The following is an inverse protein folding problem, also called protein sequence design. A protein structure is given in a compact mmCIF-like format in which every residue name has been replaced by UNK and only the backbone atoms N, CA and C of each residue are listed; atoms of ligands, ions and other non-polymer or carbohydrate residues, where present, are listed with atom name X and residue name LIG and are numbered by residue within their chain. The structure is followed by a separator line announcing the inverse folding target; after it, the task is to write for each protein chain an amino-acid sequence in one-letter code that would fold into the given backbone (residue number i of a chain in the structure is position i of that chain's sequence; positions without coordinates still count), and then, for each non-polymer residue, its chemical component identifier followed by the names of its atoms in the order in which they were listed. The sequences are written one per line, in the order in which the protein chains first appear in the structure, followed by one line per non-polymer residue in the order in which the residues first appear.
data_IF_862434419432
#
_entry.id   IF_862434419432
#
_cell.length_a   1.000
_cell.length_b   1.000
_cell.length_c   1.000
_cell.angle_alpha   90.00
_cell.angle_beta   90.00
_cell.angle_gamma   90.00
#
_symmetry.space_group_name_H-M   'P 1'
#
loop_
_entity.id
_entity.type
_entity.pdbx_description
1 polymer ?
#
# COMPACT_ATOMS: atom_id res chain seq x y z
N UNK A 1 -33.91 -22.63 7.19
CA UNK A 1 -33.76 -23.42 5.88
C UNK A 1 -33.42 -22.44 4.70
N UNK A 2 -32.10 -22.68 4.84
CA UNK A 2 -30.89 -21.05 4.35
C UNK A 2 -31.60 -21.32 2.75
N UNK A 3 -32.13 -19.72 2.19
CA UNK A 3 -32.08 -19.89 0.40
C UNK A 3 -31.08 -20.18 -0.35
N UNK A 4 -31.52 -21.20 -0.64
CA UNK A 4 -29.80 -21.23 -1.43
C UNK A 4 -30.39 -20.80 -2.67
N UNK A 5 -29.31 -19.99 -3.50
CA UNK A 5 -29.56 -19.56 -4.62
C UNK A 5 -29.81 -20.98 -5.73
N UNK A 6 -30.39 -21.18 -6.81
CA UNK A 6 -30.34 -21.90 -7.79
C UNK A 6 -29.27 -21.98 -8.43
N UNK A 7 -28.60 -22.97 -9.14
CA UNK A 7 -27.43 -23.58 -9.42
C UNK A 7 -27.76 -22.42 -11.09
N UNK A 8 -28.61 -22.75 -11.65
CA UNK A 8 -28.97 -21.50 -12.72
C UNK A 8 -29.05 -20.19 -12.78
N UNK A 9 -29.07 -19.62 -11.32
CA UNK A 9 -28.81 -17.98 -11.20
C UNK A 9 -27.69 -17.73 -10.55
N UNK A 10 -26.66 -18.73 -10.35
CA UNK A 10 -25.45 -18.82 -10.03
C UNK A 10 -24.31 -18.00 -11.25
N UNK A 11 -23.72 -16.69 -10.95
CA UNK A 11 -22.42 -16.26 -12.08
C UNK A 11 -21.53 -17.06 -12.32
N UNK A 12 -20.74 -17.51 -13.59
CA UNK A 12 -19.68 -17.72 -13.68
C UNK A 12 -18.69 -17.44 -13.50
N UNK A 13 -17.12 -18.19 -13.16
CA UNK A 13 -16.27 -17.39 -12.60
C UNK A 13 -15.71 -16.73 -14.14
N UNK A 14 -16.10 -16.91 -15.33
CA UNK A 14 -15.98 -16.29 -16.38
C UNK A 14 -16.59 -15.16 -16.65
N UNK A 15 -17.82 -14.86 -16.60
CA UNK A 15 -18.60 -13.52 -16.01
C UNK A 15 -17.81 -12.73 -14.89
N UNK A 16 -17.42 -12.95 -13.69
CA UNK A 16 -17.00 -12.88 -12.57
C UNK A 16 -15.99 -11.65 -13.70
N UNK A 17 -15.07 -13.02 -14.09
CA UNK A 17 -13.80 -12.12 -15.07
C UNK A 17 -14.04 -11.39 -15.82
N UNK A 18 -15.08 -11.01 -16.02
CA UNK A 18 -15.65 -9.82 -17.31
C UNK A 18 -15.88 -8.46 -16.65
N UNK A 19 -16.76 -8.56 -15.50
CA UNK A 19 -17.07 -7.37 -14.74
C UNK A 19 -16.10 -6.62 -14.21
N UNK A 20 -14.94 -7.88 -13.27
CA UNK A 20 -14.08 -7.34 -13.20
C UNK A 20 -12.86 -6.21 -13.89
N UNK A 21 -12.31 -7.22 -15.39
CA UNK A 21 -11.85 -6.81 -16.57
C UNK A 21 -12.38 -5.25 -16.94
N UNK A 22 -13.56 -5.18 -17.10
CA UNK A 22 -14.33 -3.94 -17.58
C UNK A 22 -14.61 -3.05 -16.67
N UNK A 23 -14.52 -2.91 -15.36
CA UNK A 23 -14.07 -1.91 -14.14
C UNK A 23 -13.04 -1.41 -13.95
N UNK A 24 -11.82 -2.63 -14.69
CA UNK A 24 -10.32 -1.74 -14.95
C UNK A 24 -10.32 -1.43 -15.68
N UNK A 25 -10.64 -1.33 -17.01
CA UNK A 25 -10.36 -0.99 -18.56
C UNK A 25 -11.23 0.52 -18.51
N UNK A 26 -12.60 0.11 -18.20
CA UNK A 26 -13.79 1.34 -18.84
C UNK A 26 -14.15 1.04 -19.62
N UNK A 27 -13.95 -0.02 -20.79
CA UNK A 27 -13.75 -0.24 -22.06
C UNK A 27 -14.30 -1.95 -22.18
N UNK A 28 -15.27 -2.42 -23.63
CA UNK A 28 -15.12 -3.17 -23.75
C UNK A 28 -14.51 -3.80 -24.77
N UNK A 29 -13.87 -3.42 -25.40
CA UNK A 29 -12.81 -3.43 -25.98
C UNK A 29 -11.47 -3.91 -25.07
N UNK A 30 -11.42 -2.97 -24.44
CA UNK A 30 -9.84 -2.95 -23.70
C UNK A 30 -9.77 -4.33 -22.68
N UNK A 31 -11.36 -4.63 -22.14
CA UNK A 31 -11.64 -5.07 -21.50
C UNK A 31 -10.80 -6.73 -22.52
N UNK A 32 -12.04 -7.01 -23.23
CA UNK A 32 -12.24 -8.29 -24.05
C UNK A 32 -10.68 -8.40 -24.43
N UNK A 33 -9.87 -7.77 -24.63
CA UNK A 33 -8.55 -7.92 -24.97
C UNK A 33 -7.32 -8.20 -24.05
N UNK A 34 -8.32 -7.49 -22.71
CA UNK A 34 -7.40 -8.10 -21.40
C UNK A 34 -7.87 -9.71 -21.04
N UNK A 35 -8.82 -9.88 -20.99
CA UNK A 35 -9.07 -11.28 -21.20
C UNK A 35 -9.39 -12.22 -21.82
N UNK A 36 -8.61 -12.00 -23.52
CA UNK A 36 -8.59 -13.03 -24.23
C UNK A 36 -9.81 -13.20 -25.04
N UNK A 37 -10.65 -11.85 -25.31
CA UNK A 37 -12.03 -13.11 -26.05
C UNK A 37 -12.30 -11.62 -27.37
N UNK A 38 -13.28 -11.88 -28.19
CA UNK A 38 -14.06 -11.23 -28.57
C UNK A 38 -14.75 -9.96 -28.04
N UNK A 39 -14.98 -8.82 -28.59
CA UNK A 39 -15.91 -8.06 -27.70
C UNK A 39 -17.24 -8.08 -27.86
N UNK A 40 -17.85 -8.78 -28.61
CA UNK A 40 -19.32 -9.54 -28.48
C UNK A 40 -18.92 -10.40 -27.80
N UNK A 41 -18.35 -11.51 -27.60
CA UNK A 41 -18.10 -12.72 -26.47
C UNK A 41 -18.06 -11.86 -25.06
N UNK A 42 -17.88 -10.56 -24.67
CA UNK A 42 -17.70 -10.14 -23.27
C UNK A 42 -18.70 -9.34 -23.25
N UNK A 43 -19.37 -8.68 -23.89
CA UNK A 43 -20.26 -8.15 -24.09
C UNK A 43 -22.17 -9.27 -24.03
N UNK A 44 -21.73 -10.26 -24.36
CA UNK A 44 -22.64 -11.29 -24.13
C UNK A 44 -22.67 -12.21 -23.13
N UNK A 45 -21.54 -12.34 -22.10
CA UNK A 45 -21.35 -12.26 -20.38
C UNK A 45 -21.52 -11.27 -19.98
N UNK A 46 -21.45 -10.23 -20.03
CA UNK A 46 -22.02 -9.19 -19.05
C UNK A 46 -23.47 -9.18 -19.21
N UNK A 47 -24.28 -9.50 -19.98
CA UNK A 47 -25.42 -9.28 -20.24
C UNK A 47 -26.13 -10.48 -19.68
N UNK A 48 -25.38 -11.76 -19.56
CA UNK A 48 -25.92 -13.17 -18.96
C UNK A 48 -25.78 -12.59 -17.60
N UNK A 49 -24.59 -12.10 -17.12
CA UNK A 49 -24.30 -11.95 -15.70
C UNK A 49 -25.39 -11.24 -15.26
N UNK A 50 -25.90 -9.45 -15.86
CA UNK A 50 -26.82 -9.17 -15.33
C UNK A 50 -27.94 -9.84 -15.79
N UNK A 51 -28.78 -10.50 -16.21
CA UNK A 51 -29.62 -11.80 -16.13
C UNK A 51 -29.98 -12.35 -15.54
N UNK A 52 -28.30 -12.77 -14.87
CA UNK A 52 -28.74 -14.02 -13.88
C UNK A 52 -28.86 -12.91 -12.03
N UNK A 53 -28.28 -12.46 -12.29
CA UNK A 53 -28.27 -11.33 -10.91
C UNK A 53 -29.85 -10.55 -11.57
N UNK A 54 -30.41 -10.02 -11.73
CA UNK A 54 -31.64 -9.43 -12.24
C UNK A 54 -31.27 -7.82 -11.69
N UNK A 55 -30.25 -7.52 -12.43
CA UNK A 55 -29.60 -6.02 -11.91
C UNK A 55 -29.03 -5.67 -13.39
N UNK A 56 -29.35 -4.27 -13.96
CA UNK A 56 -28.34 -3.79 -14.47
C UNK A 56 -26.43 -2.92 -13.58
N UNK A 57 -25.82 -3.96 -14.69
CA UNK A 57 -24.48 -3.98 -13.62
C UNK A 57 -23.26 -2.49 -14.65
N UNK A 58 -23.87 -2.14 -15.75
CA UNK A 58 -23.09 -1.81 -16.64
C UNK A 58 -24.05 -0.64 -17.35
N UNK A 59 -23.38 0.50 -17.44
CA UNK A 59 -24.41 1.82 -18.37
C UNK A 59 -23.30 1.95 -19.94
N UNK A 60 -23.94 1.69 -20.54
CA UNK A 60 -23.54 2.23 -22.23
C UNK A 60 -23.07 3.64 -22.29
N UNK A 61 -22.36 4.34 -22.13
CA UNK A 61 -22.36 5.96 -22.22
C UNK A 61 -21.17 6.13 -23.24
N UNK A 62 -21.48 7.74 -23.99
CA UNK A 62 -20.66 7.80 -25.30
C UNK A 62 -19.01 7.76 -25.27
N UNK A 63 -18.94 7.49 -23.84
CA UNK A 63 -17.46 7.53 -23.69
C UNK A 63 -16.98 6.16 -23.02
N UNK A 64 -17.81 5.31 -23.75
CA UNK A 64 -16.90 3.96 -22.39
C UNK A 64 -17.90 2.77 -21.74
N UNK A 65 -17.95 2.07 -21.38
CA UNK A 65 -18.53 1.17 -20.20
C UNK A 65 -18.52 2.17 -18.90
N UNK A 66 -19.44 2.44 -17.92
CA UNK A 66 -19.53 2.73 -16.45
C UNK A 66 -20.26 1.70 -15.89
N UNK A 67 -20.09 1.49 -14.63
CA UNK A 67 -20.77 0.41 -13.58
C UNK A 67 -21.89 1.35 -12.92
N UNK A 68 -22.60 0.61 -13.09
CA UNK A 68 -23.67 1.24 -11.86
C UNK A 68 -23.06 1.15 -10.40
N UNK A 69 -23.98 1.64 -9.60
CA UNK A 69 -23.51 1.59 -8.15
C UNK A 69 -23.82 0.09 -7.76
N UNK A 70 -24.59 -0.85 -8.29
CA UNK A 70 -25.01 -2.40 -8.04
C UNK A 70 -23.89 -2.80 -8.85
N UNK A 71 -22.96 -2.67 -9.98
CA UNK A 71 -22.03 -3.15 -10.87
C UNK A 71 -20.82 -2.96 -9.93
N UNK A 72 -20.52 -1.97 -9.23
CA UNK A 72 -19.43 -1.66 -8.22
C UNK A 72 -19.16 -2.35 -7.45
N UNK A 73 -20.27 -2.60 -6.51
CA UNK A 73 -20.47 -3.81 -5.57
C UNK A 73 -20.27 -5.14 -6.33
N UNK A 74 -21.06 -5.55 -7.09
CA UNK A 74 -20.91 -7.29 -7.92
C UNK A 74 -19.29 -6.80 -8.30
N UNK A 75 -18.80 -5.78 -9.06
CA UNK A 75 -17.14 -6.26 -9.40
C UNK A 75 -16.09 -6.61 -8.54
N UNK A 76 -16.96 -5.48 -6.99
CA UNK A 76 -15.66 -5.64 -5.71
C UNK A 76 -16.20 -7.17 -5.28
N UNK A 77 -17.36 -7.78 -4.79
CA UNK A 77 -17.13 -9.15 -4.80
C UNK A 77 -16.94 -10.24 -5.51
N UNK A 78 -17.18 -9.66 -6.64
CA UNK A 78 -16.12 -11.05 -7.98
C UNK A 78 -14.85 -10.86 -7.71
N UNK A 79 -14.19 -9.88 -7.50
CA UNK A 79 -12.47 -9.86 -7.31
C UNK A 79 -12.50 -10.59 -6.12
N UNK A 80 -12.91 -10.40 -5.08
CA UNK A 80 -12.96 -11.89 -3.98
C UNK A 80 -13.25 -12.89 -4.07
N UNK A 81 -14.31 -13.32 -5.03
CA UNK A 81 -14.41 -14.43 -4.89
C UNK A 81 -13.42 -15.20 -6.40
N UNK A 82 -13.40 -14.58 -7.27
CA UNK A 82 -11.95 -15.16 -8.26
C UNK A 82 -10.67 -14.88 -7.43
N UNK A 83 -10.34 -13.89 -6.23
CA UNK A 83 -8.93 -14.68 -5.58
C UNK A 83 -9.45 -16.09 -4.42
N UNK A 84 -10.32 -15.81 -4.32
CA UNK A 84 -10.28 -17.26 -3.66
C UNK A 84 -10.16 -18.74 -4.75
N UNK A 85 -10.46 -18.31 -5.94
CA UNK A 85 -10.67 -19.44 -6.58
C UNK A 85 -8.99 -19.96 -6.90
N UNK A 86 -8.61 -18.89 -7.31
CA UNK A 86 -6.94 -18.51 -7.34
C UNK A 86 -6.59 -19.30 -6.28
N UNK A 87 -6.62 -18.60 -4.98
CA UNK A 87 -6.08 -19.48 -3.82
C UNK A 87 -6.10 -21.06 -3.40
N UNK A 88 -7.08 -21.40 -3.93
CA UNK A 88 -7.32 -22.91 -4.34
C UNK A 88 -6.65 -23.35 -4.87
N UNK A 89 -6.27 -23.02 -6.13
CA UNK A 89 -5.59 -23.61 -7.55
C UNK A 89 -4.08 -23.35 -6.86
N UNK A 90 -3.52 -22.12 -6.37
CA UNK A 90 -2.80 -22.20 -5.52
C UNK A 90 -2.05 -23.06 -4.29
N UNK A 91 -3.22 -23.40 -3.83
CA UNK A 91 -3.37 -24.27 -2.10
C UNK A 91 -3.08 -25.77 -3.01
N UNK A 92 -3.49 -26.28 -4.00
CA UNK A 92 -3.65 -27.42 -4.48
C UNK A 92 -1.94 -27.62 -4.90
N UNK A 93 -1.29 -26.68 -5.56
CA UNK A 93 -0.10 -26.65 -6.55
C UNK A 93 1.44 -26.30 -5.68
N UNK A 94 0.50 -25.67 -4.81
CA UNK A 94 1.76 -25.34 -3.58
C UNK A 94 1.95 -26.49 -2.41
N UNK A 95 1.31 -27.30 -2.54
CA UNK A 95 1.61 -28.29 -1.55
C UNK A 95 3.09 -28.29 -0.90
N UNK A 96 3.67 -27.99 0.21
CA UNK A 96 4.39 -28.34 0.61
C UNK A 96 5.82 -27.52 0.72
N UNK A 97 5.70 -25.91 0.05
CA UNK A 97 6.67 -25.03 -0.05
C UNK A 97 6.31 -23.63 -0.16
N UNK A 98 6.29 -23.07 0.92
CA UNK A 98 6.60 -21.57 0.80
C UNK A 98 7.15 -20.31 0.02
N UNK A 99 6.33 -19.58 -0.71
CA UNK A 99 6.29 -18.92 -1.91
C UNK A 99 7.19 -19.25 -3.02
N UNK A 100 5.84 -20.40 -3.07
CA UNK A 100 5.75 -21.11 -4.81
C UNK A 100 4.45 -20.26 -5.21
N UNK A 101 5.02 -19.64 -6.30
CA UNK A 101 4.16 -18.96 -7.38
C UNK A 101 4.19 -17.42 -7.02
N UNK A 102 3.05 -16.82 -7.11
CA UNK A 102 2.94 -15.39 -7.11
C UNK A 102 2.21 -14.83 -5.73
N UNK A 103 3.43 -13.78 -4.84
CA UNK A 103 3.17 -13.64 -3.53
C UNK A 103 2.99 -12.03 -4.14
N UNK A 104 1.92 -11.07 -4.34
CA UNK A 104 1.86 -9.90 -3.82
C UNK A 104 1.50 -8.96 -2.87
N UNK A 105 2.71 -8.17 -2.87
CA UNK A 105 3.42 -7.37 -2.32
C UNK A 105 3.50 -6.31 -1.48
N UNK A 106 2.31 -5.37 -1.16
CA UNK A 106 2.34 -3.95 -1.27
C UNK A 106 3.13 -3.20 -0.28
N UNK A 107 3.52 -1.69 -0.19
CA UNK A 107 4.01 -1.21 0.37
C UNK A 107 3.87 -0.02 -0.02
N UNK A 108 3.72 1.60 1.47
CA UNK A 108 3.23 2.28 1.87
C UNK A 108 4.63 3.25 0.90
N UNK A 109 4.36 4.23 0.35
CA UNK A 109 5.35 5.63 -0.15
C UNK A 109 6.11 6.00 0.35
N UNK A 110 5.96 5.92 1.62
CA UNK A 110 7.64 6.57 2.39
C UNK A 110 8.17 5.87 3.34
N UNK A 111 8.09 4.02 2.66
CA UNK A 111 8.80 2.71 2.67
C UNK A 111 9.18 2.26 1.31
N UNK A 112 8.59 2.12 0.62
CA UNK A 112 8.63 1.33 -1.02
C UNK A 112 10.02 1.86 -1.35
N UNK A 113 10.27 3.32 -1.81
CA UNK A 113 11.34 3.66 -2.73
C UNK A 113 12.89 3.44 -1.62
N UNK A 114 12.85 2.97 -0.39
CA UNK A 114 13.93 3.40 0.46
C UNK A 114 13.91 1.68 0.84
N UNK A 115 13.24 0.89 0.65
CA UNK A 115 13.29 -0.81 0.99
C UNK A 115 13.60 -1.06 0.46
N UNK A 116 12.66 -1.05 -0.82
CA UNK A 116 12.67 -1.94 -1.95
C UNK A 116 13.80 -2.37 -2.39
N UNK A 117 14.96 -1.59 -2.89
CA UNK A 117 16.05 -1.59 -3.65
C UNK A 117 17.01 -2.84 -2.63
N UNK A 118 16.97 -2.71 -1.39
CA UNK A 118 17.74 -3.79 -0.74
C UNK A 118 16.76 -5.29 -0.26
N UNK A 119 16.19 -4.79 -0.20
CA UNK A 119 14.93 -6.10 0.13
C UNK A 119 14.53 -7.10 -1.34
N UNK A 120 14.49 -6.16 -2.04
CA UNK A 120 14.03 -7.54 -3.70
C UNK A 120 15.11 -8.43 -3.82
N UNK A 121 16.61 -8.09 -4.00
CA UNK A 121 18.09 -8.41 -4.50
C UNK A 121 17.73 -10.13 -2.84
N UNK A 122 17.64 -9.62 -2.29
CA UNK A 122 17.37 -10.48 -0.65
C UNK A 122 16.62 -11.47 -0.62
N UNK A 123 15.16 -10.87 -1.22
CA UNK A 123 14.26 -11.87 -1.06
C UNK A 123 14.08 -12.97 -2.39
N UNK A 124 14.33 -11.99 -3.22
CA UNK A 124 14.96 -12.76 -4.78
C UNK A 124 15.92 -14.18 -3.97
N UNK A 125 17.27 -14.07 -3.74
CA UNK A 125 17.82 -15.23 -3.25
C UNK A 125 17.35 -15.76 -2.52
N UNK A 126 16.46 -15.43 -1.29
CA UNK A 126 15.66 -16.34 -0.13
C UNK A 126 14.66 -16.83 -0.87
N UNK A 127 13.63 -16.78 -1.74
CA UNK A 127 12.27 -16.83 -2.34
C UNK A 127 12.76 -17.17 -3.73
N UNK A 128 13.91 -17.92 -4.53
CA UNK A 128 14.02 -18.19 -5.54
C UNK A 128 12.12 -18.76 -6.58
N UNK A 129 11.85 -18.93 -6.16
CA UNK A 129 10.61 -19.97 -6.88
C UNK A 129 9.22 -18.78 -6.55
N UNK A 130 9.74 -17.49 -5.85
CA UNK A 130 8.51 -16.23 -5.64
C UNK A 130 8.21 -15.32 -6.94
N UNK A 131 7.61 -15.47 -7.42
CA UNK A 131 6.87 -14.65 -8.41
C UNK A 131 6.57 -13.06 -7.64
N UNK A 132 7.46 -11.91 -7.43
CA UNK A 132 6.66 -10.90 -6.53
C UNK A 132 6.06 -9.91 -7.22
N UNK A 133 4.54 -9.54 -7.66
CA UNK A 133 4.20 -8.37 -7.48
C UNK A 133 3.88 -7.37 -6.92
N UNK A 134 4.63 -6.32 -6.83
CA UNK A 134 4.79 -4.97 -5.95
C UNK A 134 3.57 -4.35 -6.26
N UNK A 135 2.56 -3.52 -5.08
CA UNK A 135 2.02 -2.56 -5.19
C UNK A 135 2.25 -1.25 -4.70
N UNK A 136 2.39 -0.11 -4.47
CA UNK A 136 2.76 1.31 -3.87
C UNK A 136 1.12 1.99 -3.68
N UNK A 137 0.98 1.90 -2.27
CA UNK A 137 -0.52 2.29 -2.35
C UNK A 137 -0.49 3.59 -0.44
N UNK A 138 -1.63 3.74 -0.22
CA UNK A 138 -1.66 4.30 1.13
C UNK A 138 -1.70 3.37 2.14
N UNK A 139 -1.68 3.28 3.18
CA UNK A 139 -2.24 2.65 4.61
C UNK A 139 -3.71 1.65 3.85
N UNK A 140 -4.29 2.80 4.28
CA UNK A 140 -5.95 2.38 4.12
C UNK A 140 -6.27 1.39 3.41
N UNK A 141 -5.92 1.57 1.86
CA UNK A 141 -6.10 0.79 0.25
C UNK A 141 -5.63 -0.17 0.81
N UNK A 142 -4.00 -0.42 1.05
CA UNK A 142 -3.57 -1.54 1.46
C UNK A 142 -4.22 -2.81 2.51
N UNK A 143 -4.69 -2.10 3.98
CA UNK A 143 -5.52 -2.89 4.16
C UNK A 143 -6.63 -3.27 3.74
N UNK A 144 -7.51 -2.43 2.88
CA UNK A 144 -8.43 -2.66 2.30
C UNK A 144 -8.54 -3.81 1.00
N UNK A 145 -7.26 -3.53 0.22
CA UNK A 145 -6.58 -5.47 -0.68
C UNK A 145 -6.24 -6.11 0.24
N UNK A 146 -5.82 -6.35 1.40
CA UNK A 146 -5.73 -7.20 2.05
C UNK A 146 -6.52 -7.95 2.74
N UNK A 147 -7.59 -7.24 2.99
CA UNK A 147 -9.61 -7.70 3.38
C UNK A 147 -9.71 -8.38 2.20
N UNK A 148 -9.83 -7.31 0.69
CA UNK A 148 -10.35 -7.84 -0.68
C UNK A 148 -9.65 -9.58 -1.21
N UNK A 149 -8.38 -9.84 -0.66
CA UNK A 149 -7.72 -11.01 -0.91
C UNK A 149 -6.91 -10.57 -2.22
N UNK A 150 -6.54 -9.67 -2.48
CA UNK A 150 -6.12 -8.83 -3.88
C UNK A 150 -4.69 -8.71 -3.65
N UNK A 151 -4.18 -8.49 -1.75
CA UNK A 151 -2.78 -8.59 -1.66
C UNK A 151 -2.38 -9.70 -0.62
N UNK A 152 -1.01 -10.24 -0.59
CA UNK A 152 -1.17 -11.11 0.42
C UNK A 152 -0.12 -10.59 1.44
N UNK A 153 0.43 -9.68 1.46
CA UNK A 153 1.43 -8.86 2.20
C UNK A 153 1.74 -7.54 2.22
N UNK A 154 1.20 -6.45 3.33
CA UNK A 154 1.69 -4.54 2.95
C UNK A 154 2.94 -4.68 3.54
N UNK A 155 3.97 -4.05 3.77
CA UNK A 155 5.24 -3.56 4.33
C UNK A 155 4.78 -1.68 4.84
N UNK A 156 4.40 -1.70 6.12
CA UNK A 156 3.20 -0.24 6.99
C UNK A 156 4.16 0.38 7.65
N UNK A 157 4.24 1.04 8.54
CA UNK A 157 4.21 1.82 9.65
C UNK A 157 2.89 1.66 10.72
N UNK A 158 3.75 0.94 11.62
CA UNK A 158 3.09 0.75 13.03
C UNK A 158 3.01 1.64 14.28
N UNK A 159 2.66 1.69 14.85
CA UNK A 159 1.01 0.79 15.63
C UNK A 159 0.11 1.01 14.42
N UNK A 160 -0.37 0.43 13.91
CA UNK A 160 -1.45 -0.02 13.14
C UNK A 160 -2.78 -0.96 13.32
N UNK A 161 -3.51 -0.84 13.72
CA UNK A 161 -4.70 -2.13 14.51
C UNK A 161 -5.87 -1.89 13.59
N UNK A 162 -6.45 -3.14 12.67
CA UNK A 162 -7.52 -2.77 12.53
C UNK A 162 -7.86 -4.68 12.44
N UNK A 163 -9.26 -5.05 12.41
CA UNK A 163 -10.35 -5.93 12.37
C UNK A 163 -9.71 -6.81 11.29
N UNK A 164 -9.13 -7.77 11.76
CA UNK A 164 -8.58 -9.11 11.15
C UNK A 164 -7.47 -9.17 10.55
N UNK A 165 -6.79 -7.91 10.89
CA UNK A 165 -5.76 -7.81 10.34
C UNK A 165 -4.42 -7.96 11.28
N UNK A 166 -3.44 -9.13 10.46
CA UNK A 166 -2.02 -9.20 12.06
C UNK A 166 -0.84 -8.60 11.11
N UNK A 167 -0.56 -8.16 12.27
CA UNK A 167 0.92 -7.21 11.97
C UNK A 167 2.32 -8.06 12.61
N UNK A 168 3.79 -7.63 12.09
CA UNK A 168 4.42 -8.21 13.16
C UNK A 168 5.58 -7.33 12.83
N UNK A 169 6.24 -7.23 13.64
CA UNK A 169 7.26 -5.95 13.37
C UNK A 169 8.82 -5.93 13.22
N UNK A 170 9.33 -5.09 12.08
CA UNK A 170 10.60 -5.46 11.12
C UNK A 170 11.42 -4.88 11.97
N UNK A 171 11.26 -3.39 12.37
CA UNK A 171 12.56 -3.05 12.97
C UNK A 171 11.88 -1.28 13.45
N UNK A 172 12.49 -0.98 14.12
CA UNK A 172 11.90 0.62 14.41
C UNK A 172 12.60 1.95 13.41
N UNK A 173 12.43 3.06 13.04
CA UNK A 173 12.77 3.94 12.41
C UNK A 173 12.53 5.66 13.10
N UNK A 174 13.74 5.62 13.25
CA UNK A 174 14.30 6.71 14.16
C UNK A 174 13.51 8.28 13.09
N UNK A 175 13.21 9.25 13.57
CA UNK A 175 13.38 10.42 13.06
C UNK A 175 14.67 11.25 13.37
N UNK A 176 14.91 11.94 12.45
CA UNK A 176 15.95 12.50 11.78
C UNK A 176 15.20 14.27 11.76
N UNK A 177 15.73 15.46 12.32
CA UNK A 177 15.59 16.61 11.99
C UNK A 177 16.11 16.94 10.53
N UNK A 178 15.33 17.42 9.57
CA UNK A 178 15.85 17.93 8.14
C UNK A 178 15.25 19.31 8.02
N UNK A 179 16.33 20.16 7.64
CA UNK A 179 15.90 21.55 7.65
C UNK A 179 16.68 22.18 6.21
N UNK A 180 16.65 23.78 6.22
CA UNK A 180 17.54 24.18 5.08
C UNK A 180 18.79 23.93 5.62
N UNK A 181 20.32 24.41 4.42
CA UNK A 181 21.83 24.34 4.72
C UNK A 181 22.12 25.42 5.77
N UNK A 182 22.29 25.71 7.14
CA UNK A 182 22.42 26.64 7.59
C UNK A 182 21.93 27.30 8.74
N UNK A 183 20.53 26.20 9.07
CA UNK A 183 19.65 26.39 9.74
C UNK A 183 20.11 26.16 11.40
N UNK A 184 19.77 27.84 12.01
CA UNK A 184 20.23 27.77 13.48
C UNK A 184 20.14 26.54 14.10
N UNK A 185 18.96 25.64 14.22
CA UNK A 185 19.06 24.18 14.80
C UNK A 185 19.29 23.20 14.45
N UNK A 186 20.34 23.30 13.50
CA UNK A 186 21.41 22.49 12.94
C UNK A 186 22.63 22.47 13.52
N UNK A 187 22.64 23.33 14.23
CA UNK A 187 24.11 24.13 14.81
C UNK A 187 24.01 23.28 16.59
N UNK A 188 22.63 23.09 17.03
CA UNK A 188 22.78 22.49 18.31
C UNK A 188 23.25 20.80 18.40
N UNK A 189 23.87 21.13 19.59
CA UNK A 189 24.33 19.69 20.37
C UNK A 189 22.95 19.13 21.13
N UNK A 190 22.28 19.81 21.31
CA UNK A 190 21.26 19.59 22.48
C UNK A 190 19.51 19.42 21.42
N UNK A 191 19.24 19.18 20.40
CA UNK A 191 18.41 19.13 19.66
C UNK A 191 17.14 18.01 20.31
N UNK A 192 16.26 18.85 20.42
CA UNK A 192 15.56 17.73 20.66
C UNK A 192 13.52 18.41 20.02
N UNK A 193 13.06 17.09 19.97
CA UNK A 193 11.40 17.72 19.29
C UNK A 193 10.95 19.34 20.13
N UNK A 194 11.54 19.32 20.95
CA UNK A 194 10.81 20.90 21.52
C UNK A 194 10.94 21.92 21.04
N UNK A 195 12.04 21.87 20.40
CA UNK A 195 12.83 22.78 19.83
C UNK A 195 12.30 23.37 18.50
N UNK A 196 11.35 22.44 17.91
CA UNK A 196 10.41 22.70 16.59
C UNK A 196 8.94 23.21 17.03
N UNK A 197 8.92 23.45 18.17
CA UNK A 197 7.66 24.43 18.47
C UNK A 197 8.50 26.03 18.34
N UNK A 198 7.47 26.67 17.10
CA UNK A 198 8.02 27.63 16.52
C UNK A 198 8.03 27.92 15.28
N UNK A 199 8.55 26.67 14.70
CA UNK A 199 9.35 26.43 13.39
C UNK A 199 7.82 25.93 12.35
N UNK A 200 8.10 26.37 11.30
CA UNK A 200 7.23 25.79 10.23
C UNK A 200 7.67 24.33 9.19
N UNK A 201 6.89 23.55 10.36
CA UNK A 201 7.44 22.36 10.42
C UNK A 201 6.34 21.47 9.37
N UNK A 202 6.87 20.93 8.09
CA UNK A 202 6.17 20.79 6.87
C UNK A 202 6.13 19.09 7.01
N UNK A 203 4.81 18.72 6.56
CA UNK A 203 3.92 17.18 6.72
C UNK A 203 3.79 16.44 5.47
N UNK A 204 3.77 15.47 5.15
CA UNK A 204 3.05 14.80 4.24
C UNK A 204 1.34 14.93 4.53
N UNK A 205 0.52 15.46 2.78
CA UNK A 205 -0.84 15.33 2.89
C UNK A 205 -1.41 14.24 4.11
N UNK A 206 -2.68 14.17 4.36
CA UNK A 206 -3.67 13.51 5.19
C UNK A 206 -3.78 12.21 3.83
N UNK A 207 -3.77 11.17 5.27
CA UNK A 207 -3.75 9.85 4.44
C UNK A 207 -2.38 9.03 4.70
N UNK A 208 -0.93 10.46 4.22
CA UNK A 208 0.12 9.02 5.21
C UNK A 208 0.42 9.02 6.49
N UNK A 209 0.69 8.08 6.40
CA UNK A 209 0.21 7.36 8.36
C UNK A 209 1.69 8.32 9.08
N UNK A 210 2.76 9.08 8.51
CA UNK A 210 3.97 9.49 8.88
C UNK A 210 3.47 11.04 8.79
N UNK A 211 2.52 11.23 8.65
CA UNK A 211 2.24 12.71 9.27
C UNK A 211 1.78 12.51 10.53
N UNK A 212 0.66 11.54 11.09
CA UNK A 212 0.42 11.30 12.24
C UNK A 212 1.43 10.75 13.38
N UNK A 213 2.28 10.32 13.01
CA UNK A 213 3.59 9.68 13.50
C UNK A 213 4.42 10.76 14.13
N UNK A 214 4.55 11.65 12.70
CA UNK A 214 5.16 13.29 12.93
C UNK A 214 4.80 13.95 14.23
N UNK A 215 3.35 14.46 13.54
CA UNK A 215 2.48 15.08 15.19
C UNK A 215 2.76 14.36 16.59
N UNK A 216 2.31 12.66 16.66
CA UNK A 216 2.25 12.47 17.96
C UNK A 216 3.85 12.97 18.42
N UNK A 217 4.98 12.43 17.74
CA UNK A 217 6.24 11.99 18.55
C UNK A 217 6.79 13.85 19.22
N UNK A 218 6.13 15.00 18.11
CA UNK A 218 6.44 16.27 18.45
C UNK A 218 5.66 16.98 19.10
N UNK A 219 4.65 16.46 19.82
CA UNK A 219 3.55 16.92 20.42
C UNK A 219 3.51 18.21 20.00
N UNK A 220 2.88 18.69 18.35
CA UNK A 220 2.64 19.56 17.61
C UNK A 220 1.28 19.48 17.57
N UNK A 221 0.71 21.04 17.17
CA UNK A 221 -0.56 21.23 16.93
C UNK A 221 -0.21 21.14 15.33
N UNK A 222 -0.98 20.90 14.29
CA UNK A 222 -0.98 21.42 12.81
C UNK A 222 -0.74 22.44 12.54
N UNK A 223 0.33 22.92 12.20
CA UNK A 223 0.81 24.32 12.07
C UNK A 223 -0.14 24.81 11.21
N UNK A 224 -0.39 26.35 11.17
CA UNK A 224 -0.85 26.83 10.06
C UNK A 224 -0.63 26.47 8.49
N UNK A 225 0.84 26.97 8.26
CA UNK A 225 1.60 26.41 7.32
C UNK A 225 1.22 25.09 6.49
N UNK A 226 1.05 24.02 7.37
CA UNK A 226 0.94 22.62 7.30
C UNK A 226 0.00 22.29 6.52
N UNK A 227 -1.16 22.87 6.65
CA UNK A 227 -2.44 23.05 6.23
C UNK A 227 -3.06 24.02 4.48
N UNK A 228 -1.73 24.82 4.25
CA UNK A 228 -1.72 25.48 3.29
C UNK A 228 -0.84 24.41 2.00
N UNK A 229 0.50 23.90 2.49
CA UNK A 229 1.22 22.93 1.62
C UNK A 229 1.12 21.74 1.95
N UNK A 230 0.95 20.91 1.18
CA UNK A 230 0.75 19.58 1.36
C UNK A 230 1.91 19.06 0.23
N UNK A 231 2.58 18.09 0.80
CA UNK A 231 3.34 17.08 -0.06
C UNK A 231 2.99 15.26 -0.14
N UNK A 232 2.61 15.25 -1.86
CA UNK A 232 2.08 13.92 -1.40
C UNK A 232 3.24 12.62 -1.41
N UNK A 233 5.19 13.18 -1.24
CA UNK A 233 5.74 12.58 -1.13
C UNK A 233 7.02 12.67 -0.39
N UNK A 234 8.21 12.08 -0.13
CA UNK A 234 8.71 12.42 0.63
C UNK A 234 10.10 13.35 0.27
N UNK A 235 10.51 13.12 -1.49
CA UNK A 235 10.99 13.00 -2.19
C UNK A 235 10.70 15.23 -2.47
N UNK A 236 9.51 15.37 -2.66
CA UNK A 236 8.74 16.35 -3.03
C UNK A 236 8.81 17.36 -1.46
N UNK A 237 8.70 16.55 -0.50
CA UNK A 237 8.63 17.42 1.28
C UNK A 237 9.97 17.95 1.27
N UNK A 238 11.09 17.00 1.09
CA UNK A 238 12.64 17.33 1.18
C UNK A 238 12.88 18.66 0.28
N UNK A 239 12.34 18.51 -1.12
CA UNK A 239 12.45 20.07 -2.10
C UNK A 239 11.75 21.43 -1.74
N UNK A 240 11.10 21.07 -0.81
CA UNK A 240 10.26 22.09 -0.26
C UNK A 240 11.19 22.58 0.62
N UNK A 241 11.86 21.92 1.94
CA UNK A 241 12.36 22.10 2.51
C UNK A 241 13.92 22.84 2.42
N UNK A 242 14.26 22.49 0.99
CA UNK A 242 15.74 22.89 0.25
C UNK A 242 15.25 23.88 -0.38
N UNK A 243 13.92 24.25 -0.33
CA UNK A 243 13.52 25.76 -0.98
C UNK A 243 13.23 27.21 0.04
N UNK A 244 13.62 26.38 1.41
CA UNK A 244 13.21 27.07 2.92
C UNK A 244 11.84 27.25 2.81
N UNK A 245 11.29 26.85 2.90
CA UNK A 245 9.64 26.60 2.65
C UNK A 245 9.07 26.82 4.44
N UNK A 246 10.10 25.70 5.20
CA UNK A 246 10.55 25.03 6.51
C UNK A 246 11.44 24.38 7.16
N UNK A 247 10.91 23.27 8.14
CA UNK A 247 12.05 22.14 8.41
C UNK A 247 10.75 20.80 8.39
N UNK A 248 10.90 19.56 8.56
CA UNK A 248 10.46 18.65 8.52
C UNK A 248 11.41 17.38 9.36
N UNK A 249 10.76 16.18 9.40
CA UNK A 249 10.78 15.41 10.41
C UNK A 249 11.28 14.24 8.81
N UNK A 250 12.19 13.25 9.22
CA UNK A 250 12.88 12.90 8.07
C UNK A 250 13.27 11.24 8.24
N UNK A 251 12.34 9.96 7.91
CA UNK A 251 12.94 9.01 8.76
C UNK A 251 14.27 8.40 8.59
N UNK A 252 14.62 7.82 8.98
CA UNK A 252 16.42 7.51 9.19
C UNK A 252 16.73 6.40 7.61
N UNK A 253 15.48 5.65 7.62
CA UNK A 253 15.59 4.93 6.55
C UNK A 253 15.48 5.54 4.98
N UNK A 254 14.65 6.42 5.10
CA UNK A 254 14.51 7.25 4.10
C UNK A 254 15.98 8.53 4.13
N UNK A 255 16.69 8.96 5.16
CA UNK A 255 17.57 9.59 4.98
C UNK A 255 18.79 8.68 4.01
N UNK A 256 18.74 7.88 4.59
CA UNK A 256 19.82 6.35 4.25
C UNK A 256 19.81 5.94 3.03
N UNK A 257 18.55 5.88 2.68
CA UNK A 257 18.02 5.13 1.14
C UNK A 257 17.93 6.37 0.04
N UNK A 258 18.57 7.67 0.56
CA UNK A 258 18.88 9.00 -0.21
C UNK A 258 17.90 9.86 -0.79
N UNK A 259 16.95 9.99 0.46
CA UNK A 259 15.56 10.98 -0.24
C UNK A 259 16.10 12.35 0.11
N UNK A 260 17.06 12.70 0.49
CA UNK A 260 17.76 14.09 -0.02
C UNK A 260 18.72 14.14 -0.47
N UNK A 261 19.12 13.17 -1.40
CA UNK A 261 20.37 13.31 -2.23
C UNK A 261 19.99 14.60 -3.70
N UNK A 262 21.33 15.24 -3.53
CA UNK A 262 21.10 16.68 -4.32
C UNK A 262 20.55 17.71 -4.04
N UNK A 263 19.63 17.65 -2.30
CA UNK A 263 19.00 18.82 -2.05
C UNK A 263 20.11 19.56 -0.83
N UNK A 264 19.77 20.91 -0.80
CA UNK A 264 20.17 21.44 0.02
C UNK A 264 19.93 21.64 1.08
N UNK A 265 19.93 20.64 1.67
CA UNK A 265 19.65 20.96 3.20
C UNK A 265 20.60 20.08 3.96
N UNK A 266 20.48 20.15 5.62
CA UNK A 266 20.78 19.62 6.96
C UNK A 266 20.29 18.50 7.59
N UNK A 267 20.50 17.41 7.61
CA UNK A 267 19.99 16.28 8.21
C UNK A 267 20.85 16.23 9.86
N UNK A 268 20.08 16.16 11.07
CA UNK A 268 20.69 15.91 12.04
C UNK A 268 19.73 15.22 12.93
N UNK A 269 20.41 13.95 13.49
CA UNK A 269 19.55 13.48 14.93
C UNK A 269 19.28 14.39 16.15
N UNK A 270 18.17 13.77 16.64
CA UNK A 270 18.07 14.52 18.03
C UNK A 270 19.28 14.13 19.16
N UNK A 271 19.19 15.05 20.23
CA UNK A 271 19.99 14.42 20.84
C UNK A 271 19.99 12.87 21.84
N UNK A 272 18.95 12.79 21.70
CA UNK A 272 18.04 11.51 21.96
C UNK A 272 17.57 11.17 21.31
N UNK A 273 17.53 9.27 20.76
CA UNK A 273 16.53 8.74 19.68
C UNK A 273 15.65 9.02 19.43
N UNK A 274 14.87 9.42 18.62
CA UNK A 274 13.51 9.65 18.89
C UNK A 274 12.62 8.63 17.92
N UNK A 275 12.52 7.64 18.39
CA UNK A 275 11.54 6.10 17.26
C UNK A 275 10.66 7.02 16.54
N UNK A 276 10.36 7.40 15.68
CA UNK A 276 9.36 7.93 15.23
C UNK A 276 7.92 7.20 14.49
N UNK A 277 8.27 5.53 14.55
CA UNK A 277 7.50 4.58 14.12
C UNK A 277 8.27 3.56 13.81
N UNK A 278 7.48 2.21 13.62
CA UNK A 278 8.21 0.90 13.69
C UNK A 278 7.91 0.61 11.79
N UNK A 279 8.73 -0.29 11.40
CA UNK A 279 8.35 -0.64 9.73
C UNK A 279 8.11 -1.83 10.24
N UNK A 280 6.82 -2.47 9.80
CA UNK A 280 6.00 -4.00 10.38
C UNK A 280 5.26 -4.44 8.86
N UNK A 281 5.51 -5.87 8.78
CA UNK A 281 4.77 -6.45 7.54
C UNK A 281 3.15 -6.88 8.14
N UNK A 282 2.20 -6.55 7.90
CA UNK A 282 0.64 -6.98 7.93
C UNK A 282 0.04 -7.85 6.99
N UNK A 283 -1.15 -8.78 7.15
CA UNK A 283 -1.45 -9.57 6.39
C UNK A 283 -2.79 -10.07 7.37
N UNK A 284 -3.42 -10.59 6.38
CA UNK A 284 -5.14 -10.78 6.89
C UNK A 284 -4.83 -12.21 8.11
N UNK A 285 -5.45 -11.74 8.77
CA UNK A 285 -5.21 -12.63 10.15
C UNK A 285 -6.31 -14.31 9.57
N UNK A 286 -5.30 -15.50 9.96
CA UNK A 286 -6.26 -16.91 9.31
C UNK A 286 -5.61 -17.12 8.13
N UNK A 287 -4.94 -15.56 7.63
CA UNK A 287 -4.75 -16.07 6.27
C UNK A 287 -3.81 -17.59 5.48
N UNK A 288 -4.48 -18.02 4.06
CA UNK A 288 -3.67 -19.17 4.11
C UNK A 288 -1.79 -18.27 3.58
N UNK A 289 -1.63 -17.05 3.35
CA UNK A 289 -0.54 -16.98 3.49
C UNK A 289 0.30 -16.13 4.76
N UNK A 290 -0.68 -16.30 5.75
CA UNK A 290 0.41 -15.76 7.03
C UNK A 290 1.76 -15.85 7.48
N UNK A 291 2.03 -17.53 7.35
CA UNK A 291 3.46 -17.89 7.09
C UNK A 291 4.39 -17.16 6.62
N UNK A 292 4.11 -17.17 5.18
CA UNK A 292 5.01 -16.10 4.37
C UNK A 292 5.38 -15.06 5.09
N UNK A 293 4.14 -14.58 5.15
CA UNK A 293 4.47 -13.18 5.76
C UNK A 293 4.79 -12.61 6.57
N UNK A 294 5.09 -14.26 7.37
CA UNK A 294 5.86 -14.23 8.85
C UNK A 294 7.38 -14.18 8.47
N UNK A 295 7.12 -15.06 7.56
CA UNK A 295 8.48 -15.00 6.75
C UNK A 295 9.66 -14.33 6.17
N UNK A 296 8.57 -13.56 5.68
CA UNK A 296 9.10 -12.10 5.00
C UNK A 296 9.13 -11.45 6.01
N UNK A 297 8.69 -11.08 6.76
CA UNK A 297 8.98 -9.72 8.00
C UNK A 297 10.39 -10.69 8.93
N UNK A 298 10.58 -12.15 9.01
CA UNK A 298 11.50 -12.26 9.15
C UNK A 298 13.05 -12.11 8.15
N UNK A 299 12.58 -11.86 7.15
CA UNK A 299 13.82 -12.01 6.05
C UNK A 299 14.24 -10.65 5.99
N UNK A 300 13.10 -9.61 6.13
CA UNK A 300 13.57 -8.24 5.75
C UNK A 300 14.37 -7.61 7.53
N UNK A 301 14.01 -8.37 8.86
CA UNK A 301 14.91 -7.81 9.73
C UNK A 301 16.64 -7.47 9.36
N UNK A 302 17.13 -8.67 9.16
CA UNK A 302 18.90 -7.97 8.72
C UNK A 302 18.77 -6.71 7.77
N UNK A 303 17.89 -6.50 7.23
CA UNK A 303 18.40 -5.03 6.41
C UNK A 303 18.48 -3.79 7.41
N UNK A 304 18.47 -3.65 8.67
CA UNK A 304 17.87 -2.72 9.57
C UNK A 304 18.88 -3.16 10.62
N UNK A 305 19.65 -4.03 11.08
CA UNK A 305 20.60 -4.56 12.37
C UNK A 305 21.86 -4.30 11.78
N UNK A 306 22.33 -2.95 10.43
CA UNK A 306 23.87 -2.36 10.83
C UNK A 306 23.80 -0.72 11.48
#
# INVERSE_FOLDING_TARGET
MEDRIPASSMPTLRQLQFLTALRSEGSFVAAAEAVGVTQPTLSAGIKELEASLHATLVERGRTGAVLTPAGEEAAERAARALSEVEELVRAVNAAGKPFSGTFRLGAIPTIAPFLLPRALPLLKKRFPQARLLMREDLTSRLIDALRARTLDAAIIALPYSAPGIATAVVADDEFLFLAPRGHPLTQRNDLSPEHLKGEDVLLLEDGHCLRDHALSVCNLAPGRRSAEVGATSLHTLVQMVSGGMGVTLLPKMAAEGGAAAGANVSIRPFAESVIGRSIGVAWREGGQRAEEAKMLAEALRPLFTS
#
